data_IF_421752504497
#
_entry.id   IF_421752504497
#
_cell.length_a   1.000
_cell.length_b   1.000
_cell.length_c   1.000
_cell.angle_alpha   90.00
_cell.angle_beta   90.00
_cell.angle_gamma   90.00
#
_symmetry.space_group_name_H-M   'P 1'
#
loop_
_entity.id
_entity.type
_entity.pdbx_description
1 polymer ?
#
# COMPACT_ATOMS: atom_id res chain seq x y z
N UNK A 1 -10.15 8.15 -12.88
CA UNK A 1 -8.82 7.56 -14.08
C UNK A 1 -7.63 7.56 -13.74
N UNK A 2 -6.89 6.25 -14.28
CA UNK A 2 -5.72 5.74 -13.50
C UNK A 2 -4.53 5.79 -14.77
N UNK A 3 -3.42 6.75 -14.67
CA UNK A 3 -2.60 6.47 -15.27
C UNK A 3 -1.33 5.93 -15.11
N UNK A 4 -0.35 5.25 -16.09
CA UNK A 4 0.42 4.90 -15.90
C UNK A 4 1.95 5.07 -17.01
N UNK A 5 3.08 5.53 -16.64
CA UNK A 5 4.22 6.03 -17.33
C UNK A 5 5.27 5.68 -16.95
N UNK A 6 6.19 4.83 -17.99
CA UNK A 6 7.67 4.42 -17.54
C UNK A 6 8.60 5.47 -17.90
N UNK A 7 9.55 5.52 -17.58
CA UNK A 7 10.98 6.36 -17.43
C UNK A 7 11.74 5.79 -16.91
N UNK A 8 12.61 5.25 -17.82
CA UNK A 8 13.82 4.21 -17.43
C UNK A 8 13.12 2.96 -16.68
N UNK A 9 13.69 2.37 -15.49
CA UNK A 9 13.51 1.19 -15.07
C UNK A 9 12.41 1.69 -13.64
N UNK A 10 11.23 2.65 -13.81
CA UNK A 10 10.19 3.24 -12.92
C UNK A 10 9.15 3.37 -14.02
N UNK A 11 7.95 2.50 -13.19
CA UNK A 11 6.75 2.75 -13.75
C UNK A 11 6.41 3.80 -12.79
N UNK A 12 5.16 4.48 -13.32
CA UNK A 12 4.67 5.52 -12.08
C UNK A 12 3.10 5.51 -12.63
N UNK A 13 2.24 5.02 -11.35
CA UNK A 13 1.25 4.92 -11.45
C UNK A 13 0.35 6.30 -10.26
N UNK A 14 -0.10 6.83 -11.28
CA UNK A 14 -0.50 8.40 -10.93
C UNK A 14 -2.48 7.87 -10.96
N UNK A 15 -3.37 7.88 -9.75
CA UNK A 15 -4.30 7.95 -9.29
C UNK A 15 -4.96 9.21 -9.57
N UNK A 16 -6.18 9.31 -10.65
CA UNK A 16 -6.46 10.66 -10.82
C UNK A 16 -8.16 10.65 -10.95
N UNK A 17 -8.52 10.50 -9.76
CA UNK A 17 -10.00 10.06 -9.85
C UNK A 17 -10.53 10.92 -8.91
N UNK A 18 -10.37 12.69 -8.38
CA UNK A 18 -11.24 13.30 -7.95
C UNK A 18 -10.44 12.99 -6.43
N UNK A 19 -11.28 12.18 -5.43
CA UNK A 19 -10.22 11.80 -4.46
C UNK A 19 -10.48 10.61 -4.19
N UNK A 20 -9.91 9.79 -5.26
CA UNK A 20 -8.73 8.42 -5.47
C UNK A 20 -9.96 7.72 -4.26
N UNK A 21 -11.61 7.43 -4.06
CA UNK A 21 -12.00 6.88 -3.39
C UNK A 21 -12.45 5.44 -4.12
N UNK A 22 -12.18 4.08 -3.18
CA UNK A 22 -12.30 2.93 -3.63
C UNK A 22 -14.00 2.35 -3.73
N UNK A 23 -13.91 2.15 -4.51
CA UNK A 23 -15.04 1.23 -5.29
C UNK A 23 -14.58 0.29 -6.54
N UNK A 24 -15.47 -1.00 -6.81
CA UNK A 24 -15.04 -2.42 -7.62
C UNK A 24 -14.38 -1.71 -8.74
N UNK A 25 -14.72 -0.63 -9.35
CA UNK A 25 -14.23 0.07 -10.66
C UNK A 25 -13.00 0.24 -10.52
N UNK A 26 -13.15 0.58 -9.72
CA UNK A 26 -11.45 1.15 -9.05
C UNK A 26 -10.20 0.19 -9.06
N UNK A 27 -10.84 -0.70 -8.05
CA UNK A 27 -10.21 -1.96 -7.73
C UNK A 27 -9.19 -2.37 -9.20
N UNK A 28 -10.40 -2.50 -9.71
CA UNK A 28 -10.14 -3.42 -11.47
C UNK A 28 -9.29 -2.66 -12.22
N UNK A 29 -9.36 -1.44 -12.18
CA UNK A 29 -8.39 0.00 -13.19
C UNK A 29 -7.22 -0.91 -11.99
N UNK A 30 -6.71 -0.17 -10.63
CA UNK A 30 -5.38 -0.89 -10.61
C UNK A 30 -4.99 -2.06 -10.59
N UNK A 31 -5.91 -2.92 -10.59
CA UNK A 31 -5.51 -4.39 -11.13
C UNK A 31 -4.73 -4.57 -11.88
N UNK A 32 -5.92 -4.06 -13.34
CA UNK A 32 -5.03 -3.79 -14.64
C UNK A 32 -3.78 -2.94 -15.45
N UNK A 33 -3.58 -2.44 -14.24
CA UNK A 33 -2.28 -1.70 -14.09
C UNK A 33 -1.59 -2.23 -13.70
N UNK A 34 -1.44 -3.27 -12.65
CA UNK A 34 -0.10 -3.97 -11.83
C UNK A 34 0.06 -5.22 -12.80
N UNK A 35 -1.29 -5.40 -13.77
CA UNK A 35 -0.95 -7.08 -15.00
C UNK A 35 0.18 -6.42 -16.06
N UNK A 36 -0.06 -4.97 -16.20
CA UNK A 36 1.26 -4.42 -17.07
C UNK A 36 2.97 -4.31 -16.85
N UNK A 37 2.72 -3.74 -15.34
CA UNK A 37 4.18 -3.95 -14.32
C UNK A 37 4.60 -5.46 -14.51
N UNK A 38 3.57 -6.40 -14.21
CA UNK A 38 3.79 -7.62 -13.82
C UNK A 38 4.58 -8.23 -15.20
N UNK A 39 4.37 -7.70 -16.20
CA UNK A 39 4.26 -8.05 -17.74
C UNK A 39 6.00 -7.78 -17.92
N UNK A 40 6.22 -6.58 -17.29
CA UNK A 40 7.36 -6.11 -17.55
C UNK A 40 8.75 -6.90 -17.47
N UNK A 41 9.77 -6.96 -17.95
CA UNK A 41 10.74 -7.56 -17.79
C UNK A 41 12.15 -6.84 -17.68
N UNK A 42 13.10 -7.45 -17.03
CA UNK A 42 14.28 -6.49 -16.41
C UNK A 42 14.51 -5.57 -14.73
N UNK A 43 15.29 -5.07 -14.45
CA UNK A 43 15.38 -3.95 -13.32
C UNK A 43 13.88 -3.13 -13.29
N UNK A 44 13.09 -2.48 -12.52
CA UNK A 44 11.94 -2.32 -12.50
C UNK A 44 11.57 -2.11 -10.75
N UNK A 45 10.67 -0.44 -10.80
CA UNK A 45 10.38 -0.24 -9.61
C UNK A 45 9.39 0.31 -10.00
N UNK A 46 8.18 0.26 -9.00
CA UNK A 46 6.59 1.28 -8.81
C UNK A 46 6.61 2.72 -7.86
N UNK A 47 6.53 3.62 -8.72
CA UNK A 47 5.97 4.95 -7.91
C UNK A 47 4.37 4.46 -8.18
N UNK A 48 3.98 4.82 -7.05
CA UNK A 48 2.57 5.37 -6.73
C UNK A 48 2.09 6.49 -6.36
N UNK A 49 1.24 7.54 -7.00
CA UNK A 49 1.24 8.88 -6.56
C UNK A 49 -0.44 9.53 -7.07
N UNK A 50 -0.60 10.92 -6.53
CA UNK A 50 -1.72 11.27 -6.87
C UNK A 50 -2.12 12.75 -7.47
N UNK A 51 -2.87 12.61 -8.60
CA UNK A 51 -2.66 13.87 -8.99
C UNK A 51 -3.63 14.85 -8.36
N UNK A 52 -4.54 14.22 -7.04
CA UNK A 52 -5.41 15.15 -6.27
C UNK A 52 -4.66 16.32 -5.62
N UNK A 53 -4.69 17.02 -5.39
CA UNK A 53 -3.68 18.17 -4.75
C UNK A 53 -4.19 17.88 -3.19
N UNK A 54 -5.27 17.63 -2.82
CA UNK A 54 -5.60 17.43 -1.34
C UNK A 54 -5.28 15.53 -0.64
N UNK A 55 -5.90 14.76 -2.01
CA UNK A 55 -5.94 13.16 -1.34
C UNK A 55 -4.83 12.51 -2.08
N UNK A 56 -3.98 11.95 -1.48
CA UNK A 56 -3.98 10.71 -1.96
C UNK A 56 -4.62 9.21 -1.97
N UNK A 57 -5.65 9.45 -1.45
CA UNK A 57 -7.09 8.54 -1.00
C UNK A 57 -7.55 8.80 0.00
N UNK A 58 -9.03 9.05 -0.08
CA UNK A 58 -9.99 9.56 0.43
C UNK A 58 -10.71 8.00 0.68
N UNK A 59 -10.04 6.78 0.90
CA UNK A 59 -10.59 5.89 1.67
C UNK A 59 -12.07 4.82 0.51
N UNK A 60 -13.06 4.28 1.44
CA UNK A 60 -13.92 3.53 0.78
C UNK A 60 -14.57 4.73 0.09
N UNK A 61 -15.42 4.52 -0.78
CA UNK A 61 -16.34 5.69 -1.12
C UNK A 61 -17.85 4.84 -0.46
N UNK A 62 -18.13 5.76 0.52
CA UNK A 62 -19.35 5.65 1.21
C UNK A 62 -20.26 5.91 0.65
N UNK A 63 -20.72 6.77 0.00
CA UNK A 63 -21.67 7.61 -1.04
C UNK A 63 -22.09 6.07 -2.07
N UNK A 64 -21.54 5.72 -2.70
CA UNK A 64 -21.45 4.21 -3.48
C UNK A 64 -22.05 2.91 -2.95
N UNK A 65 -21.13 2.82 -1.67
CA UNK A 65 -21.69 2.01 -0.44
C UNK A 65 -22.40 1.71 0.12
N UNK A 66 -23.74 3.16 0.22
CA UNK A 66 -24.84 3.59 0.90
C UNK A 66 -25.80 3.75 -0.03
N UNK A 67 -25.38 4.09 -1.50
CA UNK A 67 -26.50 3.62 -2.48
C UNK A 67 -25.98 3.62 -3.92
N UNK A 68 -25.62 1.85 -3.88
CA UNK A 68 -25.10 1.57 -4.65
C UNK A 68 -26.21 1.82 -6.12
N UNK A 69 -27.22 1.80 -6.34
CA UNK A 69 -27.93 1.71 -7.61
C UNK A 69 -28.08 3.36 -8.07
N UNK A 70 -27.45 4.14 -7.09
CA UNK A 70 -27.29 5.82 -7.75
C UNK A 70 -25.88 5.44 -8.70
N UNK A 71 -24.93 4.92 -7.83
CA UNK A 71 -23.75 4.95 -8.84
C UNK A 71 -23.09 3.41 -9.23
N UNK A 72 -23.86 3.03 -10.37
CA UNK A 72 -23.85 1.61 -11.11
C UNK A 72 -22.55 1.91 -11.20
N UNK A 73 -21.97 2.68 -12.11
CA UNK A 73 -20.33 3.14 -12.55
C UNK A 73 -19.13 2.78 -11.74
N UNK A 74 -19.33 2.97 -10.38
CA UNK A 74 -18.72 2.33 -9.30
C UNK A 74 -18.77 1.00 -9.47
N UNK A 75 -19.37 -0.20 -9.95
CA UNK A 75 -19.26 -1.26 -9.88
C UNK A 75 -20.14 -1.84 -8.84
N UNK A 76 -20.31 -3.45 -8.35
CA UNK A 76 -20.63 -4.24 -7.84
C UNK A 76 -20.54 -3.96 -6.37
N UNK A 77 -21.02 -3.71 -5.11
CA UNK A 77 -20.66 -3.04 -3.35
C UNK A 77 -20.23 -4.71 -3.20
N UNK A 78 -20.93 -5.85 -3.53
CA UNK A 78 -20.96 -7.55 -2.96
C UNK A 78 -19.96 -8.00 -3.16
N UNK A 79 -18.91 -7.95 -4.14
CA UNK A 79 -17.42 -8.44 -5.17
C UNK A 79 -16.24 -7.16 -3.93
N UNK A 80 -16.68 -5.99 -3.35
CA UNK A 80 -15.80 -5.22 -3.52
C UNK A 80 -14.82 -5.86 -2.26
N UNK A 81 -15.08 -6.42 -1.39
CA UNK A 81 -14.62 -6.52 0.24
C UNK A 81 -13.01 -7.51 -0.88
N UNK A 82 -13.80 -8.60 -1.73
CA UNK A 82 -13.03 -9.72 -1.71
C UNK A 82 -11.90 -9.53 -2.94
N UNK A 83 -12.34 -8.42 -3.68
CA UNK A 83 -11.64 -7.57 -4.84
C UNK A 83 -10.09 -7.00 -4.23
N UNK A 84 -10.66 -6.05 -3.11
CA UNK A 84 -9.81 -4.89 -2.75
C UNK A 84 -8.85 -5.82 -1.96
N UNK A 85 -8.96 -6.65 -1.18
CA UNK A 85 -8.51 -7.53 -0.34
C UNK A 85 -7.41 -8.32 -1.05
N UNK A 86 -8.14 -9.17 -2.06
CA UNK A 86 -7.53 -9.73 -2.73
C UNK A 86 -5.95 -8.78 -3.67
N UNK A 87 -6.50 -7.35 -3.88
CA UNK A 87 -5.17 -6.40 -5.02
C UNK A 87 -4.38 -5.98 -3.84
N UNK A 88 -4.97 -5.78 -2.30
CA UNK A 88 -4.11 -5.64 -1.41
C UNK A 88 -3.07 -6.68 -1.15
N UNK A 89 -3.20 -7.59 -1.13
CA UNK A 89 -2.22 -8.98 -1.33
C UNK A 89 -1.20 -8.79 -2.43
N UNK A 90 -2.14 -8.69 -3.46
CA UNK A 90 -1.29 -8.45 -4.75
C UNK A 90 -0.61 -7.50 -4.58
N UNK A 91 -0.47 -6.10 -4.05
CA UNK A 91 0.30 -4.93 -3.83
C UNK A 91 1.44 -5.38 -2.90
N UNK A 92 0.96 -5.91 -1.65
CA UNK A 92 2.06 -6.23 -0.70
C UNK A 92 3.06 -7.00 -0.95
N UNK A 93 2.94 -8.26 -1.89
CA UNK A 93 3.55 -9.12 -2.60
C UNK A 93 4.34 -8.78 -3.68
N UNK A 94 3.59 -7.99 -4.67
CA UNK A 94 4.25 -7.30 -6.11
C UNK A 94 5.83 -7.30 -6.05
N UNK A 95 6.01 -8.42 -7.23
CA UNK A 95 7.63 -8.66 -7.34
C UNK A 95 8.70 -7.68 -7.70
N UNK A 96 8.29 -6.49 -7.63
CA UNK A 96 9.54 -5.36 -7.83
C UNK A 96 9.16 -4.51 -6.86
N UNK A 97 10.46 -3.85 -6.24
CA UNK A 97 9.97 -2.66 -5.23
C UNK A 97 8.58 -1.82 -5.36
N UNK A 98 8.02 -1.34 -4.33
CA UNK A 98 7.02 -0.47 -4.98
C UNK A 98 7.22 0.94 -3.92
N UNK A 99 7.11 1.96 -4.44
CA UNK A 99 7.13 3.42 -3.56
C UNK A 99 6.14 3.87 -3.60
N UNK A 100 5.36 4.33 -2.37
CA UNK A 100 4.11 5.65 -2.25
C UNK A 100 4.52 6.88 -1.86
N UNK A 101 4.09 7.84 -2.81
CA UNK A 101 4.06 9.51 -2.53
C UNK A 101 2.78 9.76 -2.18
N UNK A 102 2.81 10.02 -0.75
CA UNK A 102 1.65 10.39 0.39
C UNK A 102 1.50 12.29 -0.16
N UNK A 103 0.92 12.75 -1.15
CA UNK A 103 0.45 13.71 -0.85
C UNK A 103 -0.45 14.57 -0.77
N UNK A 104 -1.29 13.82 0.07
CA UNK A 104 -2.32 14.81 1.00
C UNK A 104 -2.99 13.47 1.77
N UNK A 105 -4.30 13.67 1.75
CA UNK A 105 -4.83 12.39 2.73
C UNK A 105 -4.84 10.96 2.63
N UNK A 106 -4.65 10.28 3.27
CA UNK A 106 -4.58 9.03 3.04
C UNK A 106 -5.19 7.98 4.11
N UNK A 107 -6.86 7.92 4.21
CA UNK A 107 -7.50 7.61 4.95
C UNK A 107 -8.13 6.07 4.17
N UNK A 108 -8.63 4.97 5.90
CA UNK A 108 -9.34 3.90 5.76
C UNK A 108 -8.30 3.15 4.39
N UNK A 109 -9.20 2.69 3.67
CA UNK A 109 -8.74 1.97 2.51
C UNK A 109 -7.44 2.37 1.57
N UNK A 110 -7.60 3.94 1.68
CA UNK A 110 -6.09 4.59 1.21
C UNK A 110 -4.97 4.81 1.65
N UNK A 111 -5.14 4.28 3.55
CA UNK A 111 -4.33 4.20 4.03
C UNK A 111 -3.86 2.40 3.57
N UNK A 112 -4.66 1.59 4.11
CA UNK A 112 -3.91 0.42 4.12
C UNK A 112 -3.34 0.41 2.77
N UNK A 113 -3.79 0.74 1.42
CA UNK A 113 -3.39 0.69 0.29
C UNK A 113 -1.44 0.97 0.21
N UNK A 114 -1.32 2.21 0.95
CA UNK A 114 -0.01 3.14 1.20
C UNK A 114 0.52 2.12 2.11
N UNK A 115 -0.07 1.62 2.66
CA UNK A 115 0.54 0.34 3.76
C UNK A 115 1.20 -1.43 3.09
N UNK A 116 0.79 -1.11 2.01
CA UNK A 116 0.80 -2.02 1.13
C UNK A 116 2.15 -2.18 0.53
N UNK A 117 2.45 -0.65 0.18
CA UNK A 117 4.16 -0.42 -0.58
C UNK A 117 5.48 -0.64 0.60
N UNK A 118 6.52 -0.88 -0.08
CA UNK A 118 7.72 -1.20 0.36
C UNK A 118 8.02 0.36 1.36
N UNK A 119 8.14 1.13 0.19
CA UNK A 119 8.34 2.66 0.92
C UNK A 119 7.46 3.60 0.70
N UNK A 120 7.15 4.10 2.07
CA UNK A 120 6.17 5.32 1.54
C UNK A 120 7.19 6.95 2.31
N UNK A 121 6.52 7.58 1.12
CA UNK A 121 7.51 9.32 1.32
C UNK A 121 5.96 9.90 1.94
N UNK A 122 5.87 10.97 2.52
CA UNK A 122 4.87 11.79 3.20
C UNK A 122 4.75 13.17 3.08
N UNK A 123 4.37 14.36 2.60
CA UNK A 123 4.20 15.43 2.66
C UNK A 123 4.40 16.12 4.03
N UNK A 124 5.16 17.23 4.44
CA UNK A 124 6.05 17.37 5.95
C UNK A 124 4.68 18.38 6.45
N UNK A 125 4.18 19.26 5.71
CA UNK A 125 3.13 20.44 5.70
C UNK A 125 1.60 20.37 6.14
N UNK A 126 0.95 19.09 5.55
CA UNK A 126 -0.17 19.11 5.14
C UNK A 126 -0.76 17.59 5.08
N UNK A 127 -1.84 16.97 5.41
CA UNK A 127 -2.18 15.73 4.93
C UNK A 127 -2.28 14.81 6.02
N UNK A 128 -2.93 13.90 6.41
CA UNK A 128 -2.95 12.92 7.71
C UNK A 128 -2.96 11.45 7.00
N UNK A 129 -2.63 10.41 7.65
CA UNK A 129 -2.42 9.40 7.37
C UNK A 129 -3.24 8.74 8.75
N UNK A 130 -4.29 8.03 8.30
CA UNK A 130 -4.60 6.93 9.48
C UNK A 130 -6.06 6.24 9.07
N UNK A 131 -6.35 5.53 9.92
CA UNK A 131 -7.35 4.18 9.76
C UNK A 131 -8.29 5.30 10.52
N UNK A 132 -9.71 5.79 10.21
CA UNK A 132 -10.87 6.51 10.79
C UNK A 132 -11.77 5.62 10.82
N UNK A 133 -11.76 4.40 11.13
CA UNK A 133 -13.37 3.03 10.82
C UNK A 133 -14.20 3.83 12.06
N UNK A 134 -13.03 3.32 13.47
CA UNK A 134 -13.87 3.59 14.87
C UNK A 134 -14.63 5.24 14.49
N UNK A 135 -13.88 5.96 14.24
CA UNK A 135 -14.95 7.36 14.42
C UNK A 135 -16.09 7.80 13.41
N UNK A 136 -16.00 6.75 12.29
CA UNK A 136 -17.44 6.27 11.89
C UNK A 136 -18.05 5.63 11.88
N UNK A 137 -17.97 4.66 12.55
CA UNK A 137 -18.84 3.58 13.52
C UNK A 137 -18.69 2.03 12.25
N UNK A 138 -17.49 1.76 11.78
CA UNK A 138 -16.93 0.48 10.96
C UNK A 138 -15.95 0.00 11.99
N UNK A 139 -16.00 -1.22 11.45
CA UNK A 139 -15.17 -2.01 11.95
C UNK A 139 -13.78 -2.73 11.04
N UNK A 140 -12.93 -2.35 11.52
CA UNK A 140 -11.77 -2.96 10.71
C UNK A 140 -11.60 -4.46 10.37
N UNK A 141 -11.78 -4.73 9.22
CA UNK A 141 -11.69 -6.29 8.82
C UNK A 141 -10.41 -7.16 9.29
N UNK A 142 -10.23 -7.86 9.67
CA UNK A 142 -9.46 -9.11 10.44
C UNK A 142 -8.09 -8.80 9.40
N UNK A 143 -7.95 -8.89 7.78
CA UNK A 143 -6.94 -8.68 6.87
C UNK A 143 -6.14 -7.75 7.15
N UNK A 144 -6.98 -6.46 7.12
CA UNK A 144 -6.54 -4.88 7.42
C UNK A 144 -5.56 -5.05 8.86
N UNK A 145 -6.33 -5.61 10.02
CA UNK A 145 -5.48 -5.67 11.17
C UNK A 145 -4.40 -6.26 11.21
N UNK A 146 -4.36 -7.26 10.05
CA UNK A 146 -2.72 -8.39 10.18
C UNK A 146 -2.31 -7.54 9.18
N UNK A 147 -2.69 -6.77 8.02
CA UNK A 147 -1.09 -5.42 7.19
C UNK A 147 -0.58 -4.83 8.55
N UNK A 148 -1.49 -4.15 8.94
CA UNK A 148 -1.49 -2.94 10.24
C UNK A 148 -0.34 -3.94 11.57
N UNK A 149 -0.96 -4.87 11.86
CA UNK A 149 -0.22 -5.69 12.83
C UNK A 149 1.33 -5.83 12.56
N UNK A 150 2.23 -5.75 11.07
CA UNK A 150 2.96 -6.41 11.04
C UNK A 150 3.57 -5.41 10.34
N UNK A 151 2.75 -4.07 9.50
CA UNK A 151 3.26 -3.23 8.91
C UNK A 151 4.11 -1.69 10.23
N UNK A 152 3.06 -1.69 11.33
CA UNK A 152 3.13 -1.08 11.92
C UNK A 152 3.81 -1.12 13.57
N UNK A 153 4.51 -0.04 14.17
CA UNK A 153 5.25 -0.63 16.04
C UNK A 153 3.74 -0.82 16.24
N UNK A 154 4.01 -1.79 17.01
CA UNK A 154 3.02 -1.97 17.98
C UNK A 154 2.37 -0.79 18.82
N UNK A 155 3.02 0.24 19.02
CA UNK A 155 2.53 1.47 19.76
C UNK A 155 1.87 2.32 18.87
N UNK A 156 2.16 2.38 17.71
CA UNK A 156 1.56 2.82 16.35
C UNK A 156 0.38 1.90 16.18
N UNK A 157 0.46 0.83 16.33
CA UNK A 157 -0.82 0.16 15.37
C UNK A 157 -2.03 0.10 16.59
N UNK A 158 -1.87 0.06 17.79
CA UNK A 158 -2.65 0.68 18.90
C UNK A 158 -3.40 2.10 18.69
N UNK A 159 -2.37 2.93 18.44
CA UNK A 159 -3.18 4.13 18.82
C UNK A 159 -4.09 4.26 17.06
N UNK A 160 -3.44 3.71 16.18
CA UNK A 160 -4.29 3.84 14.84
C UNK A 160 -5.25 3.13 14.91
N UNK A 161 -5.33 2.08 15.50
CA UNK A 161 -6.76 1.17 15.52
C UNK A 161 -7.35 1.24 16.38
N UNK A 162 -7.10 1.68 17.92
CA UNK A 162 -8.25 1.71 18.88
C UNK A 162 -8.55 3.53 18.79
N UNK A 163 -7.47 4.22 18.50
CA UNK A 163 -7.84 5.49 19.31
C UNK A 163 -7.83 6.10 17.66
N UNK A 164 -7.83 5.78 16.48
CA UNK A 164 -8.41 6.29 15.26
C UNK A 164 -7.42 7.74 15.33
N UNK A 165 -5.86 7.78 15.64
CA UNK A 165 -5.30 8.54 15.41
C UNK A 165 -4.66 9.38 14.20
N UNK A 166 -5.16 10.28 13.39
CA UNK A 166 -4.66 11.51 12.73
C UNK A 166 -3.01 11.61 12.51
N UNK A 167 -1.82 11.12 11.71
CA UNK A 167 -0.52 11.22 11.51
C UNK A 167 -0.43 12.16 10.59
N UNK A 168 0.19 13.29 11.10
CA UNK A 168 0.59 14.27 10.23
C UNK A 168 2.42 13.32 9.67
N UNK A 169 2.70 14.60 8.71
CA UNK A 169 4.13 13.53 8.20
C UNK A 169 4.95 13.63 9.10
N UNK A 170 5.63 14.70 9.60
CA UNK A 170 6.73 14.53 10.73
C UNK A 170 6.12 13.42 12.03
N UNK A 171 4.90 13.43 12.19
CA UNK A 171 4.31 12.07 13.47
C UNK A 171 4.56 10.61 12.94
N UNK A 172 3.91 10.60 11.71
CA UNK A 172 4.05 9.44 11.06
C UNK A 172 5.34 8.92 10.90
N UNK A 173 6.44 10.05 10.59
CA UNK A 173 7.93 9.41 10.25
C UNK A 173 8.59 8.75 11.52
N UNK A 174 8.15 9.72 12.63
CA UNK A 174 8.32 9.49 14.45
C UNK A 174 8.45 8.28 14.58
N UNK A 175 6.88 7.76 14.31
CA UNK A 175 5.97 6.67 14.73
C UNK A 175 6.42 5.36 14.15
N UNK A 176 7.43 5.78 12.60
CA UNK A 176 7.46 4.57 11.84
C UNK A 176 6.51 3.88 10.81
N UNK A 177 5.56 4.78 10.49
CA UNK A 177 4.47 4.99 9.45
C UNK A 177 5.39 4.84 8.17
N UNK A 178 5.92 5.84 7.66
CA UNK A 178 6.51 6.04 6.39
C UNK A 178 7.85 6.25 6.98
N UNK A 179 9.16 6.11 5.95
CA UNK A 179 10.31 6.07 6.14
C UNK A 179 10.93 7.38 5.68
N UNK A 180 10.30 8.39 5.28
CA UNK A 180 10.69 9.59 4.64
C UNK A 180 9.56 11.10 4.62
N UNK A 181 10.01 11.81 5.03
CA UNK A 181 9.10 13.05 4.58
C UNK A 181 10.07 14.40 3.48
N UNK A 182 9.24 14.91 3.25
CA UNK A 182 9.73 16.25 2.09
C UNK A 182 8.67 17.31 1.98
N UNK A 183 9.22 18.16 1.45
CA UNK A 183 7.64 19.59 1.00
C UNK A 183 7.09 18.87 0.22
N UNK A 184 5.98 19.02 -0.43
CA UNK A 184 5.21 18.90 -1.79
C UNK A 184 5.54 18.72 -3.22
N UNK A 185 6.49 19.77 -3.21
CA UNK A 185 7.68 20.31 -4.68
C UNK A 185 8.43 19.07 -4.81
N UNK A 186 9.47 18.74 -3.69
CA UNK A 186 10.06 17.21 -3.76
C UNK A 186 9.44 16.67 -3.64
N UNK A 187 8.08 15.98 -3.24
CA UNK A 187 7.57 14.98 -2.84
C UNK A 187 7.73 13.79 -4.20
N UNK A 188 7.46 14.36 -5.20
CA UNK A 188 7.30 13.22 -6.90
C UNK A 188 8.78 12.53 -7.16
N UNK A 189 9.42 14.09 -7.34
CA UNK A 189 11.26 13.37 -7.23
C UNK A 189 12.02 12.93 -6.33
N UNK A 190 11.62 12.93 -5.48
CA UNK A 190 11.90 12.36 -4.15
C UNK A 190 11.29 10.58 -4.48
N UNK A 191 10.46 10.58 -4.58
CA UNK A 191 9.54 9.29 -5.12
C UNK A 191 10.21 8.53 -6.00
N UNK A 192 10.47 9.18 -7.13
CA UNK A 192 10.84 8.50 -8.33
C UNK A 192 12.49 8.42 -8.12
N UNK A 193 13.28 9.02 -7.62
CA UNK A 193 14.64 8.61 -7.12
C UNK A 193 15.06 8.14 -6.32
N UNK A 194 14.22 7.49 -5.21
CA UNK A 194 13.95 6.03 -4.44
C UNK A 194 13.55 5.11 -4.62
N UNK A 195 12.91 4.99 -5.91
CA UNK A 195 12.41 4.13 -7.11
C UNK A 195 13.52 3.53 -7.74
N UNK A 196 14.37 4.39 -8.64
CA UNK A 196 15.66 4.48 -9.40
C UNK A 196 16.33 3.77 -8.85
N UNK A 197 16.64 4.21 -7.11
CA UNK A 197 17.94 3.72 -6.79
C UNK A 197 17.38 2.16 -5.92
N UNK A 198 16.41 1.77 -5.88
CA UNK A 198 15.43 0.21 -5.54
C UNK A 198 14.96 -0.81 -7.18
N UNK A 199 14.86 -0.09 -7.42
CA UNK A 199 14.86 -0.84 -9.35
C UNK A 199 16.03 -2.10 -9.13
N UNK A 200 17.39 -1.95 -9.33
CA UNK A 200 17.95 -3.48 -9.30
C UNK A 200 17.21 -4.46 -8.28
N UNK A 201 17.04 -4.14 -7.67
CA UNK A 201 16.18 -5.44 -6.42
C UNK A 201 15.16 -5.83 -7.15
N UNK A 202 14.55 -5.71 -8.14
CA UNK A 202 13.33 -5.73 -9.14
C UNK A 202 14.15 -6.60 -10.58
N UNK A 203 15.28 -7.06 -10.47
CA UNK A 203 15.75 -7.87 -11.95
C UNK A 203 15.60 -8.96 -11.83
N UNK A 204 15.54 -9.57 -10.51
CA UNK A 204 15.26 -10.82 -9.74
C UNK A 204 14.32 -11.16 -9.35
N UNK A 205 12.87 -11.08 -10.04
CA UNK A 205 11.58 -10.53 -9.57
C UNK A 205 11.21 -12.09 -8.56
N UNK A 206 11.68 -13.14 -9.35
CA UNK A 206 11.18 -14.73 -8.40
C UNK A 206 12.14 -14.56 -6.93
N UNK A 207 13.33 -14.10 -7.13
CA UNK A 207 13.85 -13.98 -5.29
C UNK A 207 13.02 -12.70 -4.67
N UNK A 208 12.65 -11.41 -5.36
CA UNK A 208 12.26 -10.18 -4.47
C UNK A 208 10.48 -10.51 -4.12
N UNK A 209 9.86 -11.10 -5.10
CA UNK A 209 8.39 -11.71 -4.98
C UNK A 209 8.19 -13.06 -3.99
N UNK A 210 9.15 -13.83 -3.94
CA UNK A 210 9.65 -14.82 -3.13
C UNK A 210 9.96 -14.36 -1.96
N UNK A 211 10.57 -13.38 -1.83
CA UNK A 211 11.32 -13.13 0.12
C UNK A 211 10.13 -11.84 0.37
N UNK A 212 8.65 -11.48 -0.48
CA UNK A 212 7.80 -10.90 -0.06
C UNK A 212 6.88 -11.87 0.27
N UNK A 213 6.70 -12.98 -0.64
CA UNK A 213 6.25 -14.40 0.15
C UNK A 213 6.25 -14.83 1.46
N UNK A 214 7.70 -15.00 1.56
CA UNK A 214 8.19 -15.41 3.07
C UNK A 214 8.01 -14.44 4.31
N UNK A 215 7.39 -13.28 3.66
CA UNK A 215 7.59 -11.92 4.92
C UNK A 215 6.25 -11.99 5.05
N UNK A 216 5.17 -12.22 4.33
CA UNK A 216 3.24 -12.17 4.23
C UNK A 216 2.64 -12.98 3.61
N UNK A 217 3.05 -13.90 2.96
CA UNK A 217 2.49 -15.04 2.61
C UNK A 217 1.72 -15.69 3.27
N UNK A 218 1.03 -17.27 2.93
CA UNK A 218 0.54 -18.52 4.36
C UNK A 218 1.67 -18.92 5.02
N UNK A 219 3.02 -18.90 4.55
CA UNK A 219 3.85 -19.52 5.21
C UNK A 219 5.00 -18.42 6.10
N UNK A 220 4.68 -16.73 5.83
CA UNK A 220 5.54 -16.57 6.79
C UNK A 220 6.70 -16.57 7.76
N UNK A 221 7.89 -16.38 7.66
CA UNK A 221 8.93 -16.95 8.41
C UNK A 221 8.71 -16.15 10.11
N UNK A 222 8.26 -15.41 10.17
CA UNK A 222 7.94 -14.64 11.55
C UNK A 222 7.01 -15.18 12.11
N UNK A 223 5.88 -15.75 11.84
CA UNK A 223 4.21 -16.49 12.19
C UNK A 223 4.89 -18.01 12.43
N UNK A 224 5.85 -18.57 11.91
CA UNK A 224 6.03 -19.78 12.41
C UNK A 224 6.47 -20.68 13.63
N UNK A 225 5.76 -21.49 13.99
CA UNK A 225 5.83 -21.67 15.74
C UNK A 225 7.23 -21.99 15.91
N UNK A 226 8.44 -22.13 15.60
CA UNK A 226 9.89 -22.19 15.96
C UNK A 226 10.18 -20.75 15.63
N UNK A 227 11.21 -20.39 16.78
CA UNK A 227 11.84 -19.34 16.83
C UNK A 227 13.21 -19.64 16.18
N UNK A 228 14.44 -18.70 16.18
CA UNK A 228 15.09 -18.24 14.56
C UNK A 228 15.88 -19.14 15.06
N UNK A 229 16.79 -19.33 16.83
CA UNK A 229 17.63 -20.90 17.11
C UNK A 229 17.16 -21.93 16.45
N UNK A 230 16.17 -22.23 16.56
CA UNK A 230 15.34 -23.51 16.03
C UNK A 230 15.84 -23.50 14.64
N UNK A 231 15.41 -22.59 13.51
CA UNK A 231 15.61 -22.57 11.88
C UNK A 231 16.92 -22.63 11.65
N UNK A 232 17.72 -21.94 12.64
CA UNK A 232 19.10 -21.75 12.64
C UNK A 232 19.88 -23.68 12.68
N UNK A 233 19.49 -24.18 13.69
CA UNK A 233 20.04 -25.24 13.87
C UNK A 233 19.38 -26.39 12.90
N UNK A 234 18.14 -26.04 12.38
CA UNK A 234 17.69 -27.08 11.35
C UNK A 234 17.94 -26.51 10.15
N UNK A 235 18.71 -25.78 9.19
CA UNK A 235 18.95 -24.95 8.16
C UNK A 235 18.70 -26.56 7.19
N UNK A 236 19.23 -27.68 6.98
CA UNK A 236 19.59 -28.58 6.47
C UNK A 236 18.03 -28.73 6.05
N UNK A 237 16.81 -29.01 6.73
CA UNK A 237 15.87 -29.79 6.90
C UNK A 237 14.92 -28.46 6.00
N UNK A 238 14.98 -27.55 5.91
CA UNK A 238 13.97 -26.04 5.51
C UNK A 238 14.40 -25.24 3.89
N UNK A 239 14.83 -26.21 3.22
CA UNK A 239 14.83 -26.12 1.55
C UNK A 239 15.54 -24.37 1.31
N UNK A 240 16.61 -24.86 0.70
CA UNK A 240 17.06 -23.64 -0.12
C UNK A 240 18.14 -24.23 -1.19
#
# INVERSE_FOLDING_TARGET
MINLEKNDNVFTLTMDDGENRWNTTFVREISKILDEVEASTGAAALVTQSSSPKFFSNGLDLDWVNAPAEHPAAGDYRVFGGEFMALMGRVITLPIPTVCAINGHAFGAGFMFALCHDVRLMREDRGFICANEMQIGLTIPNPELALFRHKLPANTFFETVQLAKRWGGPQALQAGIVQQTTDIDNLAASAFQRAQELAPLGANRANYGGQKERLFGENAILNNSHGAAYHLKHASEQGH
#
